data_IF_443338821211
#
_entry.id   IF_443338821211
#
_cell.length_a   1.000
_cell.length_b   1.000
_cell.length_c   1.000
_cell.angle_alpha   90.00
_cell.angle_beta   90.00
_cell.angle_gamma   90.00
#
_symmetry.space_group_name_H-M   'P 1'
#
loop_
_entity.id
_entity.type
_entity.pdbx_description
1 polymer ?
#
# COMPACT_ATOMS: atom_id res chain seq x y z
N UNK A 1 9.01 16.19 -3.53
CA UNK A 1 8.48 15.29 -2.07
C UNK A 1 8.35 13.51 -2.43
N UNK A 2 7.88 12.70 -3.55
CA UNK A 2 8.32 11.60 -3.48
C UNK A 2 9.89 11.25 -3.37
N UNK A 3 10.54 11.88 -4.42
CA UNK A 3 11.78 11.77 -4.14
C UNK A 3 12.91 12.45 -2.91
N UNK A 4 12.08 13.09 -2.64
CA UNK A 4 13.11 13.96 -1.22
C UNK A 4 13.09 13.12 -0.20
N UNK A 5 11.77 12.75 -0.06
CA UNK A 5 11.84 11.71 1.16
C UNK A 5 12.59 10.36 0.97
N UNK A 6 12.48 9.86 -0.21
CA UNK A 6 13.10 8.81 -0.36
C UNK A 6 15.15 8.84 -0.29
N UNK A 7 15.12 9.85 -0.87
CA UNK A 7 16.96 10.24 -0.67
C UNK A 7 17.14 10.49 0.99
N UNK A 8 16.23 11.03 1.64
CA UNK A 8 16.76 11.53 2.91
C UNK A 8 16.69 10.33 3.83
N UNK A 9 15.39 9.10 3.39
CA UNK A 9 15.57 8.43 4.03
C UNK A 9 16.85 7.25 3.80
N UNK A 10 17.35 7.11 2.02
CA UNK A 10 18.52 6.45 1.76
C UNK A 10 19.68 6.67 2.41
N UNK A 11 19.86 8.35 2.66
CA UNK A 11 20.98 8.76 2.94
C UNK A 11 21.14 8.86 4.50
N UNK A 12 20.34 8.53 5.25
CA UNK A 12 19.97 8.37 6.88
C UNK A 12 19.83 6.84 6.85
N UNK A 13 19.81 5.92 6.12
CA UNK A 13 19.76 4.09 6.89
C UNK A 13 20.63 3.55 6.09
N UNK A 14 21.44 4.18 4.55
CA UNK A 14 22.49 3.99 4.15
C UNK A 14 21.77 2.42 3.28
N UNK A 15 20.80 2.31 3.02
CA UNK A 15 20.04 1.14 2.42
C UNK A 15 19.31 1.97 1.50
N UNK A 16 18.84 1.05 0.22
CA UNK A 16 17.81 1.40 -0.57
C UNK A 16 16.48 1.38 -0.34
N UNK A 17 15.48 2.11 -0.28
CA UNK A 17 14.03 2.61 0.24
C UNK A 17 13.23 1.89 -0.65
N UNK A 18 12.62 0.86 -0.86
CA UNK A 18 12.49 0.13 -2.72
C UNK A 18 10.58 0.14 -2.30
N UNK A 19 10.25 1.00 -0.89
CA UNK A 19 8.84 0.37 -1.27
C UNK A 19 7.97 2.09 -0.78
N UNK A 20 6.75 1.93 -1.02
CA UNK A 20 5.98 3.72 -1.07
C UNK A 20 4.69 3.12 -0.47
N UNK A 21 4.36 4.04 0.57
CA UNK A 21 2.41 3.68 0.90
C UNK A 21 1.69 5.55 1.06
N UNK A 22 0.67 4.98 -0.41
CA UNK A 22 0.42 6.05 -0.64
C UNK A 22 -0.85 6.77 0.68
N UNK A 23 -0.31 7.76 1.27
CA UNK A 23 -1.21 8.56 2.00
C UNK A 23 -2.66 8.34 1.86
N UNK A 24 -3.69 7.74 3.01
CA UNK A 24 -4.70 7.17 2.83
C UNK A 24 -5.21 6.07 1.69
N UNK A 25 -3.87 5.32 1.11
CA UNK A 25 -4.33 4.73 -0.11
C UNK A 25 -5.03 5.77 -1.31
N UNK A 26 -5.06 6.82 -0.68
CA UNK A 26 -5.27 7.61 -2.53
C UNK A 26 -3.93 7.75 -3.24
N UNK A 27 -4.81 7.52 -4.95
CA UNK A 27 -3.30 7.67 -5.54
C UNK A 27 -4.64 7.61 -7.04
N UNK A 28 -3.67 8.43 -7.96
CA UNK A 28 -4.15 8.40 -9.47
C UNK A 28 -2.79 8.11 -10.44
N UNK A 29 -3.39 7.72 -11.94
CA UNK A 29 -1.85 7.11 -12.64
C UNK A 29 -1.03 7.98 -12.67
N UNK A 30 -1.25 9.49 -12.27
CA UNK A 30 -0.02 10.15 -12.08
C UNK A 30 0.87 10.46 -11.27
N UNK A 31 0.33 9.98 -10.09
CA UNK A 31 0.95 9.89 -8.57
C UNK A 31 1.57 8.71 -8.71
N UNK A 32 0.62 7.68 -9.17
CA UNK A 32 1.72 6.32 -9.30
C UNK A 32 3.01 6.24 -10.09
N UNK A 33 2.83 7.00 -11.24
CA UNK A 33 4.44 6.84 -12.19
C UNK A 33 4.86 8.07 -11.48
N UNK A 34 4.74 8.94 -11.01
CA UNK A 34 5.64 10.11 -10.44
C UNK A 34 6.73 8.76 -9.08
N UNK A 35 5.82 7.68 -8.55
CA UNK A 35 6.33 6.48 -7.37
C UNK A 35 7.43 5.96 -8.44
N UNK A 36 6.92 5.27 -9.56
CA UNK A 36 7.73 5.28 -10.27
C UNK A 36 8.60 5.53 -10.86
N UNK A 37 8.89 6.82 -10.90
CA UNK A 37 10.10 7.55 -11.65
C UNK A 37 10.95 8.25 -10.35
N UNK A 38 10.71 7.82 -9.40
CA UNK A 38 11.36 7.98 -7.71
C UNK A 38 11.95 6.55 -7.65
N UNK A 39 11.73 5.54 -8.48
CA UNK A 39 12.77 4.40 -8.03
C UNK A 39 12.16 3.47 -7.25
N UNK A 40 10.97 3.47 -6.73
CA UNK A 40 10.13 2.57 -5.77
C UNK A 40 9.32 1.59 -6.70
N UNK A 41 9.69 0.20 -5.89
CA UNK A 41 9.61 -0.99 -6.84
C UNK A 41 8.26 -1.66 -6.21
N UNK A 42 7.64 -1.28 -5.18
CA UNK A 42 6.76 -1.41 -4.54
C UNK A 42 6.09 -0.31 -3.77
N UNK A 43 4.29 -0.22 -4.30
CA UNK A 43 3.50 0.49 -3.82
C UNK A 43 2.04 0.03 -2.98
N UNK A 44 1.90 0.39 -1.74
CA UNK A 44 1.02 -0.28 -0.90
C UNK A 44 -0.43 0.87 -0.76
N UNK A 45 -1.66 0.15 -1.36
CA UNK A 45 -2.78 1.23 -1.13
C UNK A 45 -3.47 0.66 0.36
N UNK A 46 -4.78 1.45 0.70
CA UNK A 46 -6.06 0.93 1.97
C UNK A 46 -6.99 0.03 1.46
N UNK A 47 -7.03 -0.16 -0.19
CA UNK A 47 -8.20 -1.04 -1.37
C UNK A 47 -8.17 -2.19 -0.29
N UNK A 48 -9.66 -2.75 -0.26
CA UNK A 48 -9.89 -4.34 0.18
C UNK A 48 -10.05 -5.08 -0.48
N UNK A 49 -8.81 -5.77 -1.03
CA UNK A 49 -8.86 -6.58 -2.46
C UNK A 49 -7.90 -7.59 -2.23
N UNK A 50 -7.46 -8.57 -2.52
CA UNK A 50 -7.00 -9.81 -3.12
C UNK A 50 -5.76 -9.21 -3.81
N UNK A 51 -4.51 -9.45 -3.65
CA UNK A 51 -3.32 -9.14 -4.64
C UNK A 51 -3.05 -10.78 -5.32
N UNK A 52 -3.08 -10.36 -6.51
CA UNK A 52 -2.26 -11.09 -7.83
C UNK A 52 -1.31 -11.07 -8.33
N UNK A 53 -0.64 -12.14 -8.97
CA UNK A 53 1.05 -11.63 -9.70
C UNK A 53 1.03 -11.37 -10.64
N UNK A 54 -0.32 -10.91 -11.23
CA UNK A 54 0.14 -9.64 -12.54
C UNK A 54 -0.89 -8.35 -12.26
N UNK A 55 -0.93 -8.23 -11.13
CA UNK A 55 -1.12 -6.86 -10.71
C UNK A 55 0.01 -5.71 -10.69
N UNK A 56 -0.77 -4.50 -10.68
CA UNK A 56 0.62 -3.58 -10.57
C UNK A 56 1.08 -3.18 -9.51
N UNK A 57 2.72 -4.06 -9.06
CA UNK A 57 3.41 -3.70 -7.64
C UNK A 57 3.49 -2.50 -7.09
N UNK A 58 3.00 -1.30 -7.87
CA UNK A 58 2.63 -0.30 -7.32
C UNK A 58 1.50 0.53 -6.80
N UNK A 59 0.73 -1.05 -6.77
CA UNK A 59 -0.70 -0.40 -6.46
C UNK A 59 -1.64 -1.37 -5.49
N UNK A 60 -0.40 -2.33 -4.95
CA UNK A 60 -0.75 -3.56 -4.22
C UNK A 60 -1.92 -3.11 -2.85
N UNK A 61 -2.75 -3.69 -2.63
CA UNK A 61 -3.75 -3.99 -1.87
C UNK A 61 -3.27 -4.31 -0.42
N UNK A 62 -4.24 -3.36 0.61
CA UNK A 62 -3.58 -4.13 1.87
C UNK A 62 -5.13 -3.92 3.12
N UNK A 63 -5.30 -4.74 3.54
CA UNK A 63 -6.56 -4.51 4.75
C UNK A 63 -6.08 -3.54 6.36
N UNK A 64 -6.82 -3.12 6.50
CA UNK A 64 -6.52 -2.29 7.68
C UNK A 64 -6.73 -2.73 8.63
N UNK A 65 -5.96 -2.88 9.78
CA UNK A 65 -5.78 -3.27 11.20
C UNK A 65 -6.37 -2.55 11.97
N UNK A 66 -7.84 -2.91 12.63
CA UNK A 66 -8.68 -1.89 14.13
C UNK A 66 -7.96 -2.04 15.58
N UNK A 67 -8.15 -1.36 16.47
CA UNK A 67 -8.43 -1.37 17.79
C UNK A 67 -9.17 -2.63 18.14
N UNK A 68 -10.54 -3.06 17.65
CA UNK A 68 -10.89 -3.40 17.83
C UNK A 68 -10.74 -5.74 17.01
N UNK A 69 -9.51 -5.59 16.03
CA UNK A 69 -9.58 -6.77 15.59
C UNK A 69 -9.31 -7.80 16.96
N UNK A 70 -9.74 -8.75 16.82
CA UNK A 70 -9.01 -9.97 17.39
C UNK A 70 -8.70 -10.85 16.58
N UNK A 71 -7.83 -12.37 16.90
CA UNK A 71 -6.90 -13.04 15.98
C UNK A 71 -8.28 -13.62 15.19
N UNK A 72 -9.63 -13.60 15.87
CA UNK A 72 -10.51 -14.11 14.47
C UNK A 72 -10.80 -13.47 13.46
N UNK A 73 -10.82 -12.23 13.70
CA UNK A 73 -11.35 -10.81 12.75
C UNK A 73 -9.97 -11.22 12.03
N UNK A 74 -8.60 -10.69 12.74
CA UNK A 74 -7.28 -10.91 12.01
C UNK A 74 -6.80 -12.15 10.67
N UNK A 75 -7.66 -13.24 10.85
CA UNK A 75 -7.57 -14.45 10.32
C UNK A 75 -8.35 -14.14 9.32
N UNK A 76 -9.57 -13.88 9.18
CA UNK A 76 -10.79 -13.48 8.37
C UNK A 76 -10.19 -12.16 7.80
N UNK A 77 -9.68 -11.43 7.77
CA UNK A 77 -8.63 -10.23 6.75
C UNK A 77 -7.76 -11.11 6.00
N UNK A 78 -6.98 -11.84 6.37
CA UNK A 78 -5.94 -12.28 5.91
C UNK A 78 -6.54 -13.35 4.90
N UNK A 79 -7.69 -14.16 5.06
CA UNK A 79 -8.33 -15.12 3.93
C UNK A 79 -9.47 -14.31 3.37
N UNK A 80 -9.64 -12.81 3.41
CA UNK A 80 -10.56 -12.12 2.32
C UNK A 80 -12.04 -11.84 2.82
N UNK A 81 -12.17 -12.00 3.76
CA UNK A 81 -13.41 -12.14 3.95
C UNK A 81 -14.08 -10.90 4.42
N UNK A 82 -13.38 -9.77 4.55
CA UNK A 82 -13.06 -8.20 4.68
C UNK A 82 -12.99 -7.79 3.78
N UNK A 83 -13.17 -8.16 2.24
CA UNK A 83 -12.68 -7.62 0.94
C UNK A 83 -14.17 -7.17 0.00
N UNK A 84 -15.60 -7.27 0.42
CA UNK A 84 -16.63 -6.99 0.77
C UNK A 84 -16.42 -5.29 1.10
N UNK A 85 -16.06 -4.39 1.93
CA UNK A 85 -15.72 -3.38 2.43
C UNK A 85 -15.30 -2.36 1.29
N UNK A 86 -14.53 -3.09 -0.22
CA UNK A 86 -14.36 -1.90 -1.14
C UNK A 86 -15.55 -1.23 -1.97
N UNK A 87 -16.76 -1.93 -1.37
CA UNK A 87 -18.07 -1.48 -1.95
C UNK A 87 -18.89 -0.55 -0.87
N UNK A 88 -18.02 -0.39 0.15
CA UNK A 88 -18.91 0.91 0.94
C UNK A 88 -18.39 2.24 0.82
N UNK A 89 -19.58 2.93 0.19
CA UNK A 89 -18.93 4.59 0.63
C UNK A 89 -18.68 4.73 1.87
N UNK A 90 -17.84 5.17 2.01
CA UNK A 90 -17.27 5.73 3.19
C UNK A 90 -17.20 7.09 2.72
#
# INVERSE_FOLDING_TARGET
EVRDSKSYLEDLLGKEVSAFSYPHGKFNSFIRDEVMKAGYFLGFTSHYDLNHLDQDRLTLNRNEIWNSDNLNNFKKKIDGHWDWLKYRNL
#
